data_IF_054668413633
#
_entry.id   IF_054668413633
#
_cell.length_a   1.000
_cell.length_b   1.000
_cell.length_c   1.000
_cell.angle_alpha   90.00
_cell.angle_beta   90.00
_cell.angle_gamma   90.00
#
_symmetry.space_group_name_H-M   'P 1'
#
loop_
_entity.id
_entity.type
_entity.pdbx_description
1 polymer ?
#
# COMPACT_ATOMS: atom_id res chain seq x y z
N UNK A 1 -13.33 19.55 -15.94
CA UNK A 1 -14.09 18.74 -14.78
C UNK A 1 -13.44 17.55 -15.09
N UNK A 2 -12.36 17.04 -14.21
CA UNK A 2 -11.95 15.53 -14.22
C UNK A 2 -12.91 14.52 -12.77
N UNK A 3 -13.13 13.53 -13.72
CA UNK A 3 -14.27 12.85 -12.82
C UNK A 3 -13.10 11.90 -12.45
N UNK A 4 -13.74 11.83 -10.61
CA UNK A 4 -13.12 11.19 -9.69
C UNK A 4 -13.10 9.98 -10.21
N UNK A 5 -11.75 9.65 -9.91
CA UNK A 5 -11.20 7.95 -10.49
C UNK A 5 -12.52 6.97 -9.76
N UNK A 6 -13.16 6.23 -11.27
CA UNK A 6 -14.28 5.55 -10.38
C UNK A 6 -13.58 4.11 -9.43
N UNK A 7 -13.95 4.19 -8.17
CA UNK A 7 -13.59 2.79 -7.06
C UNK A 7 -13.45 1.68 -7.90
N UNK A 8 -12.60 0.90 -7.67
CA UNK A 8 -12.64 -0.36 -8.63
C UNK A 8 -13.42 -1.24 -8.54
N UNK A 9 -13.91 -2.19 -8.73
CA UNK A 9 -15.30 -3.16 -8.77
C UNK A 9 -14.23 -4.08 -7.87
N UNK A 10 -15.38 -5.62 -7.13
CA UNK A 10 -14.63 -6.13 -6.55
C UNK A 10 -13.93 -7.15 -7.50
N UNK A 11 -14.43 -7.62 -8.69
CA UNK A 11 -14.17 -8.30 -9.49
C UNK A 11 -12.96 -7.77 -10.50
N UNK A 12 -12.53 -6.57 -10.82
CA UNK A 12 -11.50 -5.87 -10.77
C UNK A 12 -10.38 -5.90 -9.66
N UNK A 13 -10.87 -5.94 -8.40
CA UNK A 13 -9.85 -5.75 -7.56
C UNK A 13 -9.30 -7.66 -7.02
N UNK A 14 -10.48 -8.63 -7.39
CA UNK A 14 -10.16 -9.86 -7.14
C UNK A 14 -8.83 -10.08 -8.09
N UNK A 15 -8.98 -9.92 -9.56
CA UNK A 15 -8.40 -10.20 -10.92
C UNK A 15 -6.25 -9.31 -10.64
N UNK A 16 -6.79 -8.34 -9.54
CA UNK A 16 -5.04 -7.47 -9.92
C UNK A 16 -4.10 -8.92 -9.31
N UNK A 17 -2.99 -8.89 -9.74
CA UNK A 17 -1.80 -9.05 -9.17
C UNK A 17 -0.83 -8.63 -8.37
N UNK A 18 -0.69 -9.06 -7.78
CA UNK A 18 1.08 -8.69 -6.29
C UNK A 18 1.48 -7.27 -7.24
N UNK A 19 1.66 -7.70 -8.46
CA UNK A 19 2.86 -6.50 -9.21
C UNK A 19 1.87 -5.61 -9.97
N UNK A 20 0.59 -5.70 -10.21
CA UNK A 20 -0.61 -4.56 -10.52
C UNK A 20 -0.46 -3.57 -8.98
N UNK A 21 -1.07 -4.35 -7.92
CA UNK A 21 -1.34 -3.73 -6.18
C UNK A 21 -0.10 -2.31 -6.39
N UNK A 22 1.42 -3.09 -6.42
CA UNK A 22 2.78 -1.92 -5.71
C UNK A 22 2.42 -1.69 -7.06
N UNK A 23 2.45 -1.19 -8.40
CA UNK A 23 2.82 -0.76 -9.33
C UNK A 23 1.75 0.73 -9.11
N UNK A 24 -0.15 0.68 -8.97
CA UNK A 24 -1.10 1.53 -8.55
C UNK A 24 -0.80 2.12 -7.28
N UNK A 25 -0.14 1.39 -6.23
CA UNK A 25 0.53 2.16 -4.82
C UNK A 25 1.45 3.22 -5.00
N UNK A 26 2.70 2.71 -5.97
CA UNK A 26 3.92 3.36 -6.47
C UNK A 26 3.26 4.63 -7.26
N UNK A 27 2.69 4.39 -8.42
CA UNK A 27 2.24 5.35 -8.84
C UNK A 27 1.43 6.33 -8.30
N UNK A 28 0.46 6.55 -6.94
CA UNK A 28 0.12 7.14 -6.51
C UNK A 28 1.13 8.02 -5.42
N UNK A 29 1.96 7.38 -4.79
CA UNK A 29 2.94 8.04 -4.12
C UNK A 29 4.11 8.71 -5.11
N UNK A 30 4.40 8.47 -6.12
CA UNK A 30 5.30 9.19 -7.29
C UNK A 30 4.11 10.66 -7.72
N UNK A 31 2.88 10.60 -8.23
CA UNK A 31 2.18 11.62 -7.91
C UNK A 31 2.71 12.83 -6.89
N UNK A 32 3.17 12.24 -5.62
CA UNK A 32 3.34 12.92 -4.33
C UNK A 32 4.55 12.99 -4.19
N UNK A 33 5.35 13.23 -5.04
CA UNK A 33 6.96 12.97 -5.52
C UNK A 33 7.42 12.41 -3.82
N UNK A 34 7.13 11.54 -3.52
CA UNK A 34 7.52 10.46 -2.58
C UNK A 34 7.25 8.90 -2.64
N UNK A 35 8.52 8.81 -3.27
CA UNK A 35 8.40 7.23 -3.93
C UNK A 35 8.31 6.21 -2.56
N UNK A 36 7.88 5.02 -3.10
CA UNK A 36 7.82 4.12 -2.14
C UNK A 36 9.13 4.15 -1.84
N UNK A 37 9.57 3.49 -0.33
CA UNK A 37 10.91 3.06 0.26
C UNK A 37 10.51 1.31 -0.11
N UNK A 38 11.54 0.52 0.04
CA UNK A 38 11.59 -0.64 0.42
C UNK A 38 11.15 -1.43 1.26
N UNK A 39 10.72 -0.83 2.43
CA UNK A 39 10.02 -1.22 3.27
C UNK A 39 8.69 -1.05 3.15
N UNK A 40 7.83 0.16 2.62
CA UNK A 40 6.56 0.04 2.43
C UNK A 40 6.39 -0.97 1.21
N UNK A 41 7.22 -1.34 -0.16
CA UNK A 41 7.14 -2.47 -1.13
C UNK A 41 6.80 -3.89 -0.27
N UNK A 42 7.79 -4.26 0.82
CA UNK A 42 7.59 -5.14 1.47
C UNK A 42 6.39 -5.51 1.84
N UNK A 43 5.69 -4.32 3.07
CA UNK A 43 4.65 -4.52 3.26
C UNK A 43 3.73 -4.58 2.44
N UNK A 44 3.40 -3.62 1.29
CA UNK A 44 2.36 -4.04 0.62
C UNK A 44 2.60 -5.66 -0.08
N UNK A 45 3.32 -6.23 0.07
CA UNK A 45 3.56 -7.63 -0.70
C UNK A 45 3.18 -8.86 0.69
N UNK A 46 3.29 -8.20 1.39
CA UNK A 46 2.88 -9.10 2.45
C UNK A 46 1.09 -9.21 2.70
N UNK A 47 0.66 -7.65 2.54
CA UNK A 47 -0.62 -7.27 2.47
C UNK A 47 -1.14 -8.19 1.46
N UNK A 48 -0.80 -8.09 -0.02
CA UNK A 48 -1.39 -8.90 -1.26
C UNK A 48 -1.54 -10.50 -0.99
N UNK A 49 -0.39 -11.05 -0.52
CA UNK A 49 -0.36 -12.39 -0.36
C UNK A 49 -1.38 -12.61 1.02
N UNK A 50 -1.87 -11.94 1.88
CA UNK A 50 -2.84 -11.98 2.90
C UNK A 50 -1.60 -12.90 3.91
N UNK A 51 -0.69 -12.43 4.12
CA UNK A 51 0.55 -12.47 5.16
C UNK A 51 -0.17 -12.06 6.35
N UNK A 52 -0.17 -10.76 6.22
CA UNK A 52 -0.33 -10.07 6.88
C UNK A 52 -1.55 -8.74 6.63
N UNK A 53 -2.83 -8.29 7.71
CA UNK A 53 -3.44 -7.20 7.14
C UNK A 53 -2.70 -5.75 7.41
N UNK A 54 -3.76 -4.68 6.22
CA UNK A 54 -3.42 -3.30 6.39
C UNK A 54 -2.83 -2.97 7.98
N UNK A 55 -3.86 -3.04 8.91
CA UNK A 55 -3.68 -2.74 10.44
C UNK A 55 -2.65 -3.26 11.11
N UNK A 56 -2.24 -4.63 10.72
CA UNK A 56 -1.24 -4.94 11.42
C UNK A 56 0.22 -4.23 10.80
N UNK A 57 0.71 -4.00 9.71
CA UNK A 57 1.58 -2.89 8.98
C UNK A 57 1.47 -2.29 9.82
N UNK A 58 0.09 -0.86 9.69
CA UNK A 58 0.14 0.13 10.50
C UNK A 58 0.45 0.42 12.03
N UNK A 59 -0.02 -0.96 12.43
CA UNK A 59 0.04 -0.87 14.05
C UNK A 59 2.01 -1.30 14.63
N UNK A 60 2.74 -1.86 13.38
CA UNK A 60 3.92 -2.05 13.35
C UNK A 60 4.84 -0.79 13.35
N UNK A 61 4.18 -0.32 12.70
CA UNK A 61 4.78 1.19 12.03
C UNK A 61 4.55 2.48 12.93
N UNK A 62 3.69 2.24 13.44
CA UNK A 62 3.54 3.32 14.85
C UNK A 62 4.09 2.79 15.92
N UNK A 63 4.29 1.33 16.77
CA UNK A 63 5.56 0.90 17.21
C UNK A 63 7.15 1.54 16.74
N UNK A 64 7.28 1.16 15.59
CA UNK A 64 8.42 1.56 15.51
C UNK A 64 8.64 2.83 15.97
N UNK A 65 7.79 3.46 15.42
CA UNK A 65 7.66 5.06 15.45
C UNK A 65 7.87 5.77 16.89
N UNK A 66 6.91 5.07 17.97
CA UNK A 66 7.25 5.36 19.54
C UNK A 66 8.57 4.45 19.86
N UNK A 67 9.06 3.82 19.41
CA UNK A 67 10.30 3.14 19.88
C UNK A 67 11.48 4.01 19.59
N UNK A 68 11.46 5.18 18.61
CA UNK A 68 12.47 6.23 18.56
C UNK A 68 12.23 7.35 18.67
N UNK A 69 11.59 7.45 20.34
CA UNK A 69 11.12 8.70 20.62
C UNK A 69 11.57 8.02 22.29
N UNK A 70 12.09 7.20 22.31
CA UNK A 70 12.43 6.84 23.90
C UNK A 70 14.03 6.60 23.98
#
# INVERSE_FOLDING_TARGET
MTSPNPRPTEEQIAARTEEQILAAVAAGHDMDDMPLTDADRAAVRRIARGETTGNDEVATLLAAIRARTT
#
